data_IF_455456940390
#
_entry.id   IF_455456940390
#
_cell.length_a   1.000
_cell.length_b   1.000
_cell.length_c   1.000
_cell.angle_alpha   90.00
_cell.angle_beta   90.00
_cell.angle_gamma   90.00
#
_symmetry.space_group_name_H-M   'P 1'
#
loop_
_entity.id
_entity.type
_entity.pdbx_description
1 polymer ?
#
# COMPACT_ATOMS: atom_id res chain seq x y z
N UNK A 1 -8.35 -15.19 8.43
CA UNK A 1 -9.79 -14.44 8.43
C UNK A 1 -9.51 -13.23 8.35
N UNK A 2 -10.20 -12.77 7.27
CA UNK A 2 -10.31 -11.54 6.52
C UNK A 2 -11.25 -11.18 7.72
N UNK A 3 -10.59 -9.71 8.48
CA UNK A 3 -11.53 -8.71 9.16
C UNK A 3 -12.40 -7.88 8.19
N UNK A 4 -13.41 -7.59 8.50
CA UNK A 4 -14.14 -6.75 7.80
C UNK A 4 -12.99 -5.53 6.91
N UNK A 5 -13.04 -5.34 5.96
CA UNK A 5 -12.65 -4.48 4.79
C UNK A 5 -13.21 -2.96 5.26
N UNK A 6 -13.30 -1.87 5.14
CA UNK A 6 -13.65 -0.78 5.34
C UNK A 6 -14.72 -0.86 3.81
N UNK A 7 -16.05 0.18 3.96
CA UNK A 7 -16.59 0.26 2.97
C UNK A 7 -16.35 1.17 1.99
N UNK A 8 -15.77 1.03 0.92
CA UNK A 8 -15.66 1.94 -0.43
C UNK A 8 -13.59 1.39 -0.47
N UNK A 9 -13.14 0.19 0.18
CA UNK A 9 -11.82 -0.31 -0.08
C UNK A 9 -11.64 0.07 -1.30
N UNK A 10 -10.21 0.60 -2.10
CA UNK A 10 -10.63 0.25 -3.81
C UNK A 10 -10.68 1.32 -4.53
N UNK A 11 -11.93 2.47 -3.83
CA UNK A 11 -12.34 3.44 -4.76
C UNK A 11 -11.67 4.39 -5.07
N UNK A 12 -11.94 5.47 -5.46
CA UNK A 12 -10.64 6.66 -6.06
C UNK A 12 -9.30 6.67 -6.41
N UNK A 13 -8.76 6.66 -6.04
CA UNK A 13 -7.37 6.78 -6.70
C UNK A 13 -6.58 5.91 -6.86
N UNK A 14 -7.26 4.60 -6.15
CA UNK A 14 -6.67 2.91 -6.16
C UNK A 14 -7.40 2.60 -7.42
N UNK A 15 -8.77 3.09 -7.54
CA UNK A 15 -9.42 2.26 -8.24
C UNK A 15 -8.83 2.53 -9.99
N UNK A 16 -8.64 4.34 -9.91
CA UNK A 16 -7.97 4.26 -11.14
C UNK A 16 -6.50 3.86 -11.64
N UNK A 17 -5.91 4.14 -10.54
CA UNK A 17 -4.75 2.83 -10.83
C UNK A 17 -4.98 1.27 -10.57
N UNK A 18 -5.99 0.88 -10.74
CA UNK A 18 -6.58 -0.60 -10.74
C UNK A 18 -5.49 -1.61 -10.10
N UNK A 19 -5.67 -1.18 -8.52
CA UNK A 19 -5.45 -1.99 -7.71
C UNK A 19 -6.58 -2.28 -7.09
N UNK A 20 -5.90 -3.84 -6.47
CA UNK A 20 -7.22 -4.75 -5.90
C UNK A 20 -6.26 -5.78 -4.47
N UNK A 21 -6.75 -5.24 -3.54
CA UNK A 21 -6.92 -5.75 -2.31
C UNK A 21 -6.95 -7.77 -2.74
N UNK A 22 -6.47 -8.06 -2.33
CA UNK A 22 -6.84 -9.53 -1.74
C UNK A 22 -6.98 -10.00 -0.40
N UNK A 23 -5.73 -9.43 0.64
CA UNK A 23 -6.13 -9.95 1.79
C UNK A 23 -6.02 -8.93 2.50
N UNK A 24 -6.54 -8.56 3.73
CA UNK A 24 -5.89 -7.40 4.75
C UNK A 24 -6.16 -8.10 6.00
N UNK A 25 -5.14 -7.84 7.04
CA UNK A 25 -5.42 -8.15 8.28
C UNK A 25 -4.94 -7.25 9.80
N UNK A 26 -4.84 -7.41 10.70
CA UNK A 26 -4.25 -6.40 11.91
C UNK A 26 -2.75 -6.50 11.55
N UNK A 27 -2.01 -7.26 11.52
CA UNK A 27 -0.35 -7.57 11.00
C UNK A 27 0.04 -7.42 9.74
N UNK A 28 -1.06 -6.78 8.24
CA UNK A 28 -0.35 -6.73 7.02
C UNK A 28 -1.37 -7.04 6.20
N UNK A 29 -1.52 -7.13 5.13
CA UNK A 29 -1.48 -7.18 3.88
C UNK A 29 -0.58 -7.94 2.79
N UNK A 30 -1.99 -8.10 1.39
CA UNK A 30 -1.55 -8.33 0.02
C UNK A 30 -2.53 -7.52 -0.93
N UNK A 31 -1.67 -6.59 -2.00
CA UNK A 31 -2.92 -6.65 -3.38
C UNK A 31 -1.71 -6.78 -4.30
N UNK A 32 -2.64 -6.95 -5.18
CA UNK A 32 -1.93 -7.11 -7.10
C UNK A 32 -2.29 -5.66 -8.05
N UNK A 33 -1.61 -5.05 -8.84
CA UNK A 33 -1.33 -4.38 -9.80
C UNK A 33 -1.06 -4.49 -11.06
N UNK A 34 -2.14 -4.49 -11.98
CA UNK A 34 -1.93 -4.97 -13.52
C UNK A 34 -1.11 -3.41 -14.06
N UNK A 35 -0.09 -4.25 -14.55
CA UNK A 35 0.64 -2.94 -14.71
C UNK A 35 0.24 -3.01 -16.67
N UNK A 36 -0.16 -1.28 -16.58
CA UNK A 36 -0.62 -1.26 -18.01
C UNK A 36 -0.25 0.60 -18.49
N UNK A 37 -0.21 0.67 -19.86
CA UNK A 37 0.10 1.99 -20.29
C UNK A 37 -0.07 2.94 -19.66
N UNK A 38 -1.15 3.38 -19.01
CA UNK A 38 -1.61 4.28 -18.50
C UNK A 38 -0.60 4.77 -17.10
N UNK A 39 -0.10 3.30 -16.82
CA UNK A 39 1.09 3.78 -15.19
C UNK A 39 2.17 3.79 -15.91
N UNK A 40 2.27 3.88 -17.18
CA UNK A 40 3.80 3.93 -17.07
C UNK A 40 4.14 5.39 -17.82
N UNK A 41 5.64 5.69 -17.51
CA UNK A 41 6.20 7.15 -17.54
C UNK A 41 6.77 7.02 -19.23
N UNK A 42 6.97 8.67 -19.95
CA UNK A 42 7.10 8.59 -21.39
C UNK A 42 8.26 7.68 -21.66
N UNK A 43 9.10 6.99 -20.93
CA UNK A 43 10.39 6.17 -21.29
C UNK A 43 9.56 4.33 -21.19
N UNK A 44 8.59 4.05 -21.43
CA UNK A 44 8.19 3.07 -21.24
C UNK A 44 8.52 2.14 -20.13
N UNK A 45 8.57 2.75 -18.58
CA UNK A 45 8.77 1.52 -17.47
C UNK A 45 7.62 2.58 -16.64
N UNK A 46 7.11 1.76 -15.45
CA UNK A 46 6.30 2.27 -14.72
C UNK A 46 6.61 3.25 -14.15
N UNK A 47 5.81 4.61 -13.54
CA UNK A 47 6.05 5.78 -13.20
C UNK A 47 6.26 5.81 -11.60
N UNK A 48 7.52 6.04 -11.51
CA UNK A 48 7.15 5.54 -9.80
C UNK A 48 6.22 6.07 -8.68
N UNK A 49 5.69 7.30 -8.97
CA UNK A 49 4.57 7.72 -8.29
C UNK A 49 3.35 6.48 -8.24
N UNK A 50 3.50 5.42 -9.06
CA UNK A 50 2.58 4.97 -8.83
C UNK A 50 2.86 3.64 -7.52
N UNK A 51 4.27 3.43 -7.83
CA UNK A 51 4.76 2.39 -6.46
C UNK A 51 4.45 3.47 -5.28
N UNK A 52 4.70 4.99 -5.22
CA UNK A 52 4.74 5.57 -4.00
C UNK A 52 2.82 5.92 -3.73
N UNK A 53 2.15 5.65 -4.46
CA UNK A 53 0.68 5.60 -4.34
C UNK A 53 0.33 4.02 -3.76
N UNK A 54 0.95 2.57 -4.32
CA UNK A 54 0.24 2.15 -3.73
C UNK A 54 1.00 1.17 -2.40
N UNK A 55 1.89 2.17 -2.07
CA UNK A 55 2.94 2.04 -0.40
C UNK A 55 2.20 3.03 0.10
N UNK A 56 1.19 4.06 0.05
CA UNK A 56 0.90 4.92 0.95
C UNK A 56 -0.58 4.34 1.05
N UNK A 57 -1.18 3.40 -0.29
CA UNK A 57 -2.85 2.89 0.45
C UNK A 57 -2.32 1.79 1.21
N UNK A 58 -1.54 1.05 0.44
CA UNK A 58 -1.32 -0.37 1.40
C UNK A 58 -1.22 0.05 3.05
N UNK A 59 -0.30 0.94 2.59
CA UNK A 59 -0.18 1.46 4.76
C UNK A 59 -1.18 1.94 5.19
N UNK A 60 -1.88 2.82 4.59
CA UNK A 60 -2.90 3.49 5.12
C UNK A 60 -4.23 2.49 5.37
N UNK A 61 -4.56 1.53 4.64
CA UNK A 61 -5.48 0.57 4.97
C UNK A 61 -4.99 -0.65 6.15
N UNK A 62 -3.82 -0.72 5.99
CA UNK A 62 -3.54 -1.86 6.87
C UNK A 62 -3.24 -0.94 7.98
N UNK A 63 -2.61 0.36 8.30
CA UNK A 63 -3.12 0.91 9.50
C UNK A 63 -4.63 1.37 10.04
N UNK A 64 -5.57 1.42 9.39
CA UNK A 64 -6.96 1.63 9.47
C UNK A 64 -7.27 0.34 10.23
N UNK A 65 -6.56 -0.71 9.30
CA UNK A 65 -7.74 -2.06 9.83
C UNK A 65 -6.76 -2.29 11.63
N UNK A 66 -5.86 -2.14 11.49
CA UNK A 66 -5.18 -2.57 12.87
C UNK A 66 -5.55 -1.05 13.94
N UNK A 67 -5.97 -0.42 13.56
CA UNK A 67 -6.26 0.64 14.68
C UNK A 67 -8.36 0.56 15.12
N UNK A 68 -8.99 0.34 14.32
CA UNK A 68 -10.17 -0.30 13.79
C UNK A 68 -10.38 -1.43 15.42
N UNK A 69 -9.60 -2.48 15.51
CA UNK A 69 -9.48 -3.31 16.47
C UNK A 69 -8.35 -3.04 18.01
N UNK A 70 -7.68 -1.42 17.79
CA UNK A 70 -7.15 -0.38 18.54
C UNK A 70 -7.45 0.04 19.55
N UNK A 71 -8.77 0.31 19.47
CA UNK A 71 -9.40 1.87 20.06
C UNK A 71 -9.85 2.54 19.16
N UNK A 72 -10.35 2.47 17.87
CA UNK A 72 -11.12 2.79 16.97
C UNK A 72 -10.15 4.58 16.63
N UNK A 73 -10.89 5.04 15.29
CA UNK A 73 -10.60 6.62 15.06
C UNK A 73 -10.10 6.44 13.39
N UNK A 74 -9.05 7.05 12.98
CA UNK A 74 -8.62 7.27 11.68
C UNK A 74 -6.91 7.81 11.85
N UNK A 75 -6.62 6.89 10.21
CA UNK A 75 -4.89 7.39 10.37
C UNK A 75 -5.32 8.43 9.18
N UNK A 76 -3.82 9.02 8.99
CA UNK A 76 -3.44 9.80 8.38
C UNK A 76 -2.09 9.94 7.71
N UNK A 77 -1.21 9.23 6.48
CA UNK A 77 -0.15 9.60 6.28
C UNK A 77 0.10 11.15 6.59
N UNK A 78 1.61 11.06 7.12
CA UNK A 78 2.65 12.11 7.55
C UNK A 78 3.92 11.95 6.59
N UNK A 79 4.44 10.75 6.36
CA UNK A 79 5.58 10.41 5.60
C UNK A 79 5.40 9.42 4.67
N UNK A 80 6.14 9.43 3.17
CA UNK A 80 6.08 8.42 2.69
C UNK A 80 7.73 8.19 2.24
N UNK A 81 8.37 7.56 2.26
CA UNK A 81 10.00 7.18 1.41
C UNK A 81 9.71 6.03 0.82
N UNK A 82 10.36 5.95 -0.62
CA UNK A 82 10.16 4.66 -1.42
C UNK A 82 10.61 5.26 -2.07
N UNK A 83 11.87 3.79 -2.38
CA UNK A 83 13.01 3.34 -3.39
C UNK A 83 12.71 2.38 -4.17
N UNK A 84 12.75 2.78 -5.66
CA UNK A 84 12.20 2.36 -6.85
C UNK A 84 13.59 1.58 -7.68
N UNK A 85 13.49 0.24 -7.02
CA UNK A 85 14.63 -0.76 -7.13
C UNK A 85 15.05 -1.75 -8.39
N UNK A 86 13.61 -1.52 -9.14
CA UNK A 86 13.41 -1.73 -10.61
C UNK A 86 12.85 -1.65 -11.61
N UNK A 87 13.21 -1.50 -12.38
CA UNK A 87 12.14 -1.03 -13.72
C UNK A 87 11.38 -2.14 -14.69
N UNK A 88 10.19 -2.10 -14.78
CA UNK A 88 9.50 -2.79 -15.56
C UNK A 88 8.39 -1.87 -16.03
N UNK A 89 8.27 -2.35 -17.56
CA UNK A 89 6.95 -2.01 -18.45
C UNK A 89 5.89 -2.53 -18.23
N UNK A 90 5.94 -3.93 -17.70
CA UNK A 90 4.71 -4.52 -18.05
C UNK A 90 5.02 -5.68 -16.66
N UNK A 91 3.39 -6.66 -17.09
CA UNK A 91 3.72 -7.64 -15.86
C UNK A 91 2.36 -7.28 -15.07
N UNK A 92 2.38 -8.25 -14.01
CA UNK A 92 1.81 -7.93 -12.60
C UNK A 92 2.69 -7.89 -11.61
N UNK A 93 2.44 -6.90 -10.22
CA UNK A 93 2.67 -6.70 -9.09
C UNK A 93 2.22 -6.86 -8.14
N UNK A 94 2.36 -7.90 -6.81
CA UNK A 94 2.32 -8.24 -5.84
C UNK A 94 2.67 -6.88 -4.59
N UNK A 95 2.11 -5.72 -4.16
CA UNK A 95 2.66 -4.93 -2.40
C UNK A 95 1.69 -5.96 -1.58
N UNK A 96 3.34 -6.27 -0.74
CA UNK A 96 2.71 -7.40 0.42
C UNK A 96 2.90 -5.47 1.80
N UNK A 97 2.09 -5.33 2.65
CA UNK A 97 2.60 -4.87 4.00
C UNK A 97 3.01 -5.59 5.24
N UNK A 98 3.74 -4.74 5.66
CA UNK A 98 4.06 -5.61 7.10
C UNK A 98 4.50 -4.37 8.24
N UNK A 99 3.90 -4.28 9.34
CA UNK A 99 4.18 -3.33 10.46
C UNK A 99 5.64 -3.40 10.75
N UNK A 100 6.44 -2.24 10.86
CA UNK A 100 7.22 -2.00 11.60
C UNK A 100 7.72 -1.33 13.02
N UNK A 101 5.83 -0.53 13.19
CA UNK A 101 6.06 -0.40 14.59
C UNK A 101 4.10 0.15 14.30
N UNK A 102 3.38 0.09 15.71
CA UNK A 102 1.86 0.20 15.81
C UNK A 102 2.15 0.48 17.67
N UNK A 103 1.70 1.67 17.33
CA UNK A 103 1.84 2.26 19.05
C UNK A 103 0.29 3.05 19.04
N UNK A 104 -0.02 3.92 20.00
CA UNK A 104 -1.02 4.85 20.33
C UNK A 104 -1.47 5.77 19.34
N UNK A 105 0.18 6.50 19.28
CA UNK A 105 -0.40 7.96 18.20
C UNK A 105 0.35 7.37 17.02
N UNK A 106 1.13 6.66 17.09
CA UNK A 106 1.66 6.77 15.69
C UNK A 106 1.79 5.03 15.16
N UNK A 107 1.77 5.13 13.75
CA UNK A 107 2.64 3.49 12.93
C UNK A 107 3.16 3.87 12.11
N UNK A 108 4.14 2.98 12.09
CA UNK A 108 5.28 2.54 10.52
C UNK A 108 5.18 1.48 10.18
N UNK A 109 4.94 1.41 8.68
CA UNK A 109 4.24 0.05 8.18
C UNK A 109 5.33 0.12 7.14
N UNK A 110 6.02 -1.22 6.83
CA UNK A 110 7.15 -1.35 5.50
C UNK A 110 6.29 -2.13 4.08
N UNK A 111 6.13 -1.76 3.09
CA UNK A 111 5.96 -2.19 1.91
C UNK A 111 6.61 -2.87 0.94
N UNK A 112 6.83 -3.40 0.43
CA UNK A 112 7.22 -4.51 -0.66
C UNK A 112 6.58 -4.76 -1.92
N UNK A 113 7.18 -4.13 -2.67
CA UNK A 113 6.26 -4.38 -4.22
C UNK A 113 7.29 -5.64 -4.67
N UNK A 114 6.92 -6.60 -5.51
CA UNK A 114 7.60 -7.56 -6.06
C UNK A 114 6.54 -7.99 -7.47
N UNK A 115 7.57 -8.33 -8.49
CA UNK A 115 6.93 -8.98 -10.11
C UNK A 115 6.62 -10.42 -9.62
N UNK A 116 5.24 -10.33 -10.28
CA UNK A 116 4.85 -12.20 -9.69
C UNK A 116 5.64 -12.98 -10.81
N UNK A 117 6.23 -12.32 -11.95
CA UNK A 117 7.10 -13.40 -12.90
C UNK A 117 8.63 -13.58 -12.61
N UNK A 118 9.07 -13.14 -11.60
CA UNK A 118 10.24 -12.88 -11.52
C UNK A 118 11.13 -13.17 -9.87
N UNK A 119 9.50 -12.95 -9.12
CA UNK A 119 10.07 -12.69 -7.12
C UNK A 119 11.19 -11.99 -6.95
N UNK A 120 11.46 -10.79 -8.22
CA UNK A 120 12.07 -10.09 -7.86
C UNK A 120 11.77 -8.49 -7.41
N UNK A 121 12.13 -7.95 -6.12
CA UNK A 121 11.56 -6.36 -5.72
C UNK A 121 11.83 -5.33 -6.92
N UNK A 122 10.85 -4.90 -6.89
CA UNK A 122 10.98 -3.65 -8.17
C UNK A 122 11.11 -2.34 -7.29
N UNK A 123 10.01 -2.36 -6.08
CA UNK A 123 10.05 -0.89 -5.09
C UNK A 123 9.82 -1.28 -3.55
N UNK A 124 9.91 -0.84 -2.87
CA UNK A 124 9.86 -0.46 -1.54
C UNK A 124 9.82 0.52 -0.91
N UNK A 125 9.29 0.37 0.18
CA UNK A 125 8.90 2.51 0.74
C UNK A 125 8.36 1.86 2.11
N UNK A 126 8.58 2.96 3.55
CA UNK A 126 8.14 2.76 4.11
C UNK A 126 7.09 4.49 4.71
N UNK A 127 5.62 4.04 5.34
CA UNK A 127 4.61 5.00 4.84
C UNK A 127 4.79 5.64 6.68
N UNK A 128 4.98 6.49 7.48
CA UNK A 128 4.34 6.96 8.75
C UNK A 128 3.19 7.73 8.45
N UNK A 129 2.41 6.74 9.41
CA UNK A 129 0.94 6.87 9.84
C UNK A 129 0.80 8.35 11.46
N UNK A 130 -0.28 8.92 11.32
CA UNK A 130 -0.62 9.34 12.72
C UNK A 130 -2.28 8.94 12.91
N UNK A 131 -1.98 8.44 13.67
CA UNK A 131 -3.31 7.75 14.68
C UNK A 131 -4.37 9.49 15.04
N UNK A 132 -5.61 9.67 14.45
CA UNK A 132 -6.20 10.30 15.14
C UNK A 132 -7.35 9.86 15.71
N UNK A 133 -7.59 10.01 16.73
CA UNK A 133 -8.62 9.61 17.51
C UNK A 133 -10.23 9.89 16.71
N UNK A 134 -11.41 9.46 16.91
CA UNK A 134 -12.27 9.85 16.89
C UNK A 134 -12.76 10.93 17.79
N UNK A 135 -13.92 12.22 17.21
CA UNK A 135 -13.83 13.19 18.65
C UNK A 135 -15.17 12.75 19.45
#
# INVERSE_FOLDING_TARGET
>A
MTTDLPSGLGDGFDSELGLTYLEMTPDGGRAQLKITEKLLQPWGIVHGGVYCAVIESMASVSGHVWLSENGGGTVVGVNNNTDFLRAIGSGTVTATSTPIHRGRRQQLWLITITDDATAKVVARGQVRLQNVPDE
#
